data_IF_059617582798
#
_entry.id   IF_059617582798
#
_cell.length_a   1.000
_cell.length_b   1.000
_cell.length_c   1.000
_cell.angle_alpha   90.00
_cell.angle_beta   90.00
_cell.angle_gamma   90.00
#
_symmetry.space_group_name_H-M   'P 1'
#
loop_
_entity.id
_entity.type
_entity.pdbx_description
1 polymer ?
#
# COMPACT_ATOMS: atom_id res chain seq x y z
N UNK A 1 41.32 45.64 8.49
CA UNK A 1 40.95 45.94 7.13
C UNK A 1 40.66 44.93 6.29
N UNK A 2 41.91 44.45 5.42
CA UNK A 2 42.06 43.26 4.34
C UNK A 2 41.94 42.27 4.98
N UNK A 3 42.97 41.66 5.93
CA UNK A 3 42.65 40.79 6.81
C UNK A 3 41.98 40.35 7.39
N UNK A 4 40.78 41.24 8.11
CA UNK A 4 39.45 40.71 8.51
C UNK A 4 38.06 40.41 7.85
N UNK A 5 38.28 41.49 6.13
CA UNK A 5 37.45 41.09 5.70
C UNK A 5 37.84 39.30 4.88
N UNK A 6 38.90 39.08 4.77
CA UNK A 6 39.28 38.03 4.42
C UNK A 6 38.61 36.79 5.56
N UNK A 7 39.27 36.98 6.82
CA UNK A 7 38.52 36.35 7.81
C UNK A 7 36.67 36.08 7.86
N UNK A 8 36.31 36.78 7.35
CA UNK A 8 34.82 37.38 7.49
C UNK A 8 34.65 36.11 6.49
N UNK A 9 34.94 36.62 4.72
CA UNK A 9 34.82 35.70 3.91
C UNK A 9 35.02 34.21 3.65
N UNK A 10 36.09 34.21 4.81
CA UNK A 10 36.40 32.02 5.24
C UNK A 10 35.81 32.14 5.86
N UNK A 11 35.15 32.74 6.83
CA UNK A 11 34.11 32.10 7.79
C UNK A 11 32.68 31.93 7.30
N UNK A 12 32.25 33.02 6.18
CA UNK A 12 30.81 32.86 5.39
C UNK A 12 31.19 31.75 4.58
N UNK A 13 31.60 31.06 3.94
CA UNK A 13 32.27 29.85 3.61
C UNK A 13 32.23 28.59 4.10
N UNK A 14 33.17 28.57 5.40
CA UNK A 14 32.83 27.71 6.09
C UNK A 14 31.70 27.23 6.57
N UNK A 15 31.00 28.36 7.30
CA UNK A 15 29.54 28.50 7.20
C UNK A 15 28.36 28.07 6.11
N UNK A 16 28.84 28.82 5.56
CA UNK A 16 27.79 28.14 3.95
C UNK A 16 28.10 26.52 3.53
N UNK A 17 28.75 26.12 3.48
CA UNK A 17 29.63 24.25 3.29
C UNK A 17 29.01 23.43 4.37
N UNK A 18 28.22 23.83 5.44
CA UNK A 18 27.63 22.52 6.22
C UNK A 18 26.46 22.40 5.61
N UNK A 19 25.92 21.02 5.39
CA UNK A 19 25.07 19.94 4.98
C UNK A 19 23.79 19.85 6.04
N UNK A 20 23.90 20.35 7.21
CA UNK A 20 23.11 19.99 8.00
C UNK A 20 22.91 20.98 9.43
N UNK A 21 21.61 21.22 9.86
CA UNK A 21 21.79 22.15 10.94
C UNK A 21 22.53 22.39 12.04
N UNK A 22 22.74 21.30 12.87
CA UNK A 22 23.28 20.64 13.90
C UNK A 22 24.98 21.42 13.93
N UNK A 23 25.97 20.44 12.44
CA UNK A 23 26.95 20.68 11.73
C UNK A 23 27.54 22.31 11.66
N UNK A 24 25.93 23.24 11.23
CA UNK A 24 26.30 24.67 11.18
C UNK A 24 26.01 25.17 12.30
N UNK A 25 25.48 25.08 13.32
CA UNK A 25 25.62 25.63 14.78
C UNK A 25 26.38 25.46 15.68
N UNK A 26 27.03 24.13 15.93
CA UNK A 26 28.60 23.99 16.03
C UNK A 26 29.61 24.60 15.43
N UNK A 27 29.49 25.26 13.88
CA UNK A 27 30.77 25.46 13.36
C UNK A 27 30.48 27.15 13.69
N UNK A 28 28.86 27.45 13.73
CA UNK A 28 28.88 29.25 14.36
C UNK A 28 29.88 29.31 15.88
N UNK A 29 29.29 28.45 16.32
CA UNK A 29 29.61 28.77 17.33
C UNK A 29 31.17 28.68 18.07
N UNK A 30 32.01 27.66 17.86
CA UNK A 30 33.22 27.50 17.40
C UNK A 30 33.79 28.99 16.78
N UNK A 31 33.57 29.29 15.63
CA UNK A 31 34.33 30.17 15.16
C UNK A 31 33.83 31.66 15.38
N UNK A 32 32.63 31.98 16.31
CA UNK A 32 31.98 32.91 17.53
C UNK A 32 33.01 32.99 18.55
N UNK A 33 33.81 31.85 18.90
CA UNK A 33 34.35 32.00 20.13
C UNK A 33 36.09 32.62 19.98
N UNK A 34 36.35 31.48 18.25
CA UNK A 34 37.62 31.96 18.48
C UNK A 34 37.72 33.41 17.83
N UNK A 35 36.62 34.14 17.10
CA UNK A 35 36.96 35.55 16.09
C UNK A 35 37.36 36.47 17.40
N UNK A 36 36.52 35.98 18.78
CA UNK A 36 36.42 37.28 20.13
C UNK A 36 37.57 37.15 20.97
N UNK A 37 38.26 35.72 20.72
CA UNK A 37 39.32 35.00 21.64
C UNK A 37 38.80 34.63 23.16
N UNK A 38 37.98 33.86 22.93
CA UNK A 38 37.46 33.41 24.27
C UNK A 38 37.26 31.72 23.66
N UNK A 39 36.98 31.18 25.01
CA UNK A 39 37.02 29.72 25.08
C UNK A 39 35.48 29.26 25.26
N UNK A 40 34.18 29.83 25.16
CA UNK A 40 33.12 28.85 25.31
C UNK A 40 31.90 29.70 24.72
N UNK A 41 31.10 29.19 24.41
CA UNK A 41 30.07 29.88 23.81
C UNK A 41 28.46 28.84 24.06
N UNK A 42 27.35 30.06 23.02
CA UNK A 42 26.32 29.20 22.44
C UNK A 42 25.23 29.59 21.77
N UNK A 43 24.28 29.24 20.66
CA UNK A 43 23.76 29.31 19.84
C UNK A 43 22.30 28.81 20.16
N UNK A 44 21.43 30.18 20.49
CA UNK A 44 19.90 30.11 20.74
C UNK A 44 19.35 30.25 19.49
N UNK A 45 18.73 29.38 18.99
CA UNK A 45 17.50 29.23 17.83
C UNK A 45 16.13 29.92 18.50
N UNK A 46 15.98 30.64 17.80
CA UNK A 46 14.15 30.49 17.62
C UNK A 46 13.54 29.60 17.41
N UNK A 47 12.55 29.14 18.18
CA UNK A 47 11.51 27.93 17.94
C UNK A 47 10.21 28.41 17.60
N UNK A 48 9.40 27.95 16.35
CA UNK A 48 8.29 27.87 15.61
C UNK A 48 6.97 29.03 16.53
N UNK A 49 7.23 28.67 17.63
CA UNK A 49 6.25 29.67 18.45
C UNK A 49 6.25 31.33 18.20
N UNK A 50 7.77 31.28 18.12
CA UNK A 50 8.60 32.89 17.90
C UNK A 50 8.56 33.54 19.57
N UNK A 51 8.23 32.80 20.45
CA UNK A 51 8.14 33.06 21.85
C UNK A 51 9.27 32.29 22.57
N UNK A 52 9.60 31.47 22.02
CA UNK A 52 10.76 30.62 23.16
C UNK A 52 11.78 30.31 22.28
N UNK A 53 13.17 30.76 22.55
CA UNK A 53 14.57 30.59 22.44
C UNK A 53 15.02 28.67 22.71
N UNK A 54 15.29 27.91 22.18
CA UNK A 54 16.10 26.73 22.54
C UNK A 54 17.57 26.89 22.44
N UNK A 55 18.68 26.23 22.93
CA UNK A 55 19.74 26.37 22.89
C UNK A 55 19.88 25.22 22.17
N UNK A 56 20.42 25.27 21.14
CA UNK A 56 20.44 24.50 20.08
C UNK A 56 21.73 23.79 19.55
N UNK A 57 23.05 24.66 20.09
CA UNK A 57 24.44 24.55 20.47
C UNK A 57 25.11 25.15 21.13
N UNK A 58 26.28 24.33 21.70
CA UNK A 58 26.84 24.40 22.92
C UNK A 58 28.57 24.35 22.39
N UNK A 59 29.47 25.17 22.94
CA UNK A 59 31.12 24.96 22.74
C UNK A 59 31.48 25.04 24.39
N UNK A 60 31.96 24.34 24.50
CA UNK A 60 33.23 24.19 25.62
C UNK A 60 32.56 25.03 27.19
N UNK A 61 31.14 24.67 27.15
CA UNK A 61 30.10 25.28 28.30
C UNK A 61 30.55 23.98 29.33
N UNK A 62 30.80 24.29 30.87
CA UNK A 62 31.02 23.34 31.85
C UNK A 62 29.91 22.47 32.27
N UNK A 63 28.89 22.72 31.64
CA UNK A 63 27.80 21.92 32.10
C UNK A 63 26.67 21.37 30.73
N UNK A 64 26.28 20.77 30.73
CA UNK A 64 25.58 20.68 29.34
C UNK A 64 24.23 21.42 29.40
N UNK A 65 23.98 22.10 28.65
CA UNK A 65 22.83 23.18 28.93
C UNK A 65 21.77 22.87 27.26
N UNK A 66 22.55 21.82 26.27
CA UNK A 66 21.93 22.05 25.23
C UNK A 66 20.26 21.24 25.47
N UNK A 67 19.09 21.97 24.59
CA UNK A 67 17.85 21.48 24.82
C UNK A 67 16.89 22.99 25.93
N UNK A 68 17.81 23.92 26.43
CA UNK A 68 17.61 24.64 27.81
C UNK A 68 16.65 25.54 26.85
N UNK A 69 15.22 25.84 27.36
CA UNK A 69 14.42 26.69 26.97
C UNK A 69 14.45 28.09 27.49
N UNK A 70 14.32 29.58 26.68
CA UNK A 70 14.27 30.46 27.24
C UNK A 70 13.01 31.37 26.64
N UNK A 71 11.89 32.51 27.24
CA UNK A 71 11.20 32.69 26.76
C UNK A 71 11.88 34.21 26.49
N UNK A 72 11.14 35.63 25.94
CA UNK A 72 11.86 36.37 25.22
C UNK A 72 11.84 37.46 26.36
N UNK A 73 12.16 38.03 26.68
CA UNK A 73 12.92 38.78 28.10
C UNK A 73 13.76 38.25 29.24
N UNK A 74 13.50 36.59 29.13
CA UNK A 74 14.28 36.31 30.38
C UNK A 74 15.98 35.95 29.89
N UNK A 75 16.74 35.83 30.75
CA UNK A 75 17.89 35.65 30.50
C UNK A 75 18.45 36.93 29.58
N UNK A 76 19.92 37.15 29.41
CA UNK A 76 20.50 37.50 28.79
C UNK A 76 20.31 36.81 27.33
N UNK A 77 19.73 36.22 27.03
CA UNK A 77 19.42 35.14 25.37
C UNK A 77 18.17 35.94 25.08
N UNK A 78 17.06 35.67 26.01
CA UNK A 78 16.25 36.06 26.09
C UNK A 78 15.75 37.57 25.72
N UNK A 79 16.25 38.63 26.81
CA UNK A 79 16.40 40.16 26.39
C UNK A 79 16.72 40.59 24.93
N UNK A 80 18.21 39.45 24.48
CA UNK A 80 18.59 40.30 23.76
C UNK A 80 17.90 39.69 22.07
N UNK A 81 16.57 38.54 22.67
CA UNK A 81 16.14 38.38 21.12
C UNK A 81 14.69 39.41 21.36
N UNK A 82 14.65 39.31 22.53
CA UNK A 82 13.09 40.68 22.43
C UNK A 82 13.60 42.04 22.11
N UNK A 83 14.68 42.79 22.71
CA UNK A 83 15.24 43.87 22.21
C UNK A 83 16.27 44.17 20.59
N UNK A 84 16.50 43.05 20.07
CA UNK A 84 17.26 43.17 18.82
C UNK A 84 18.28 43.61 19.07
N UNK A 85 18.75 43.87 19.95
CA UNK A 85 20.42 45.04 20.55
C UNK A 85 21.29 44.08 21.15
N UNK A 86 22.36 44.14 20.89
CA UNK A 86 23.45 43.08 21.45
C UNK A 86 23.85 43.47 22.66
N UNK A 87 24.11 42.82 24.05
CA UNK A 87 24.10 43.25 25.61
C UNK A 87 25.54 42.41 25.70
N UNK A 88 26.30 43.04 26.38
CA UNK A 88 27.20 42.60 27.35
C UNK A 88 27.23 42.90 29.26
N UNK A 89 27.21 41.75 29.57
CA UNK A 89 27.40 41.79 30.89
C UNK A 89 28.49 41.11 31.63
N UNK A 90 29.24 41.85 32.09
CA UNK A 90 30.44 42.18 32.76
C UNK A 90 30.90 40.96 34.07
N UNK A 91 29.69 41.42 34.73
CA UNK A 91 29.42 40.58 35.97
C UNK A 91 28.30 39.92 35.72
N UNK A 92 28.13 38.52 35.01
CA UNK A 92 26.97 37.66 34.95
C UNK A 92 26.61 36.80 36.18
N UNK A 93 27.94 36.24 36.77
CA UNK A 93 27.13 35.61 37.96
C UNK A 93 27.04 36.12 39.05
N UNK A 94 26.46 38.07 39.51
CA UNK A 94 25.98 38.80 40.43
C UNK A 94 24.81 39.53 39.45
N UNK A 95 24.63 39.01 37.99
CA UNK A 95 23.57 39.63 37.30
C UNK A 95 22.23 39.32 37.96
N UNK A 96 21.21 40.27 38.34
CA UNK A 96 19.97 39.67 38.63
C UNK A 96 18.73 39.34 37.47
N UNK A 97 19.65 39.52 36.25
CA UNK A 97 18.99 38.91 34.91
C UNK A 97 19.20 37.76 34.55
N UNK A 98 20.19 37.04 35.55
CA UNK A 98 19.92 35.65 35.02
C UNK A 98 18.76 34.48 34.87
N UNK A 99 18.81 33.66 33.80
CA UNK A 99 17.67 32.68 33.68
C UNK A 99 17.97 31.66 34.76
N UNK A 100 16.61 30.94 35.05
CA UNK A 100 16.88 29.78 36.00
C UNK A 100 17.55 29.13 35.86
N UNK A 101 17.79 28.20 34.34
CA UNK A 101 18.58 27.41 34.03
C UNK A 101 20.24 27.73 34.12
N UNK A 102 20.51 29.15 34.48
CA UNK A 102 21.91 29.30 34.22
C UNK A 102 21.98 29.59 35.70
N UNK A 103 21.89 29.57 36.75
CA UNK A 103 22.22 29.87 38.29
C UNK A 103 23.41 29.17 38.38
N UNK A 104 23.67 28.34 38.14
CA UNK A 104 24.57 27.68 39.31
C UNK A 104 25.97 28.00 37.47
N UNK A 105 25.97 28.52 36.50
CA UNK A 105 26.56 29.13 35.70
C UNK A 105 27.74 29.95 36.57
N UNK A 106 29.62 29.52 36.09
CA UNK A 106 30.93 30.77 36.55
C UNK A 106 30.83 31.08 35.39
N UNK A 107 30.43 31.90 34.10
CA UNK A 107 30.25 32.13 33.84
C UNK A 107 30.60 33.85 34.42
N UNK A 108 31.66 34.61 34.09
CA UNK A 108 31.67 36.35 34.33
C UNK A 108 31.50 36.97 33.59
N UNK A 109 31.75 36.90 32.25
CA UNK A 109 31.47 37.99 31.53
C UNK A 109 30.83 37.18 29.98
N UNK A 110 29.87 38.27 29.96
CA UNK A 110 28.69 37.45 28.94
C UNK A 110 28.39 38.57 27.86
N UNK A 111 28.94 38.18 26.22
CA UNK A 111 28.39 38.75 25.34
C UNK A 111 27.36 37.93 24.46
N UNK A 112 26.24 38.74 24.05
CA UNK A 112 25.47 38.12 23.21
C UNK A 112 24.90 39.26 22.54
N UNK A 113 24.80 38.67 21.19
CA UNK A 113 24.19 39.70 19.94
C UNK A 113 23.11 38.22 19.15
N UNK A 114 22.19 38.96 18.48
CA UNK A 114 21.11 39.29 18.07
C UNK A 114 21.58 38.11 16.39
N UNK A 115 21.03 37.18 16.02
CA UNK A 115 21.17 36.80 14.67
C UNK A 115 20.08 37.30 14.10
N UNK A 116 20.04 38.21 12.96
CA UNK A 116 19.26 39.01 12.41
C UNK A 116 19.03 38.57 11.26
N UNK A 117 18.05 38.35 10.79
CA UNK A 117 17.39 37.82 8.91
C UNK A 117 16.44 39.34 8.86
N UNK A 118 16.58 40.29 7.59
CA UNK A 118 15.87 41.31 7.82
C UNK A 118 15.24 41.99 8.86
N UNK A 119 13.70 41.81 9.21
CA UNK A 119 13.05 42.46 10.58
C UNK A 119 12.93 41.23 11.07
N UNK A 120 13.36 39.91 11.25
CA UNK A 120 13.25 39.00 12.55
C UNK A 120 14.59 38.33 12.75
N UNK A 121 14.51 37.94 14.08
CA UNK A 121 15.08 37.84 14.86
C UNK A 121 15.15 35.52 14.62
N UNK A 122 16.32 34.86 14.34
CA UNK A 122 16.08 33.88 14.07
C UNK A 122 17.57 32.83 15.08
N UNK A 123 17.93 33.55 15.79
CA UNK A 123 18.24 33.04 16.76
C UNK A 123 19.25 34.22 18.07
N UNK A 124 19.83 33.74 18.86
CA UNK A 124 20.90 34.58 19.73
C UNK A 124 22.43 33.54 19.74
N UNK A 125 23.68 34.58 19.51
CA UNK A 125 24.97 34.05 19.63
C UNK A 125 25.32 34.36 20.70
N UNK A 126 25.65 33.91 21.95
CA UNK A 126 26.28 33.80 23.44
C UNK A 126 27.99 33.25 23.03
N UNK A 127 28.50 34.29 23.81
CA UNK A 127 29.94 33.88 24.32
C UNK A 127 30.52 34.46 25.87
N UNK A 128 30.49 33.76 26.00
CA UNK A 128 31.27 33.09 27.45
C UNK A 128 32.71 33.28 28.16
N UNK A 129 32.94 33.85 29.09
CA UNK A 129 34.45 34.10 29.59
C UNK A 129 34.56 34.39 31.11
N UNK A 130 35.19 33.28 31.72
CA UNK A 130 35.79 33.36 32.96
C UNK A 130 36.83 34.15 33.56
N UNK A 131 37.98 34.28 32.74
CA UNK A 131 39.32 34.72 32.82
C UNK A 131 39.72 35.69 31.94
N UNK A 132 38.98 36.37 31.35
CA UNK A 132 39.20 37.27 30.51
C UNK A 132 39.45 38.82 31.20
N UNK A 133 40.60 39.59 30.54
CA UNK A 133 40.89 40.45 31.57
C UNK A 133 40.13 41.60 31.30
N UNK A 134 39.17 42.46 31.78
CA UNK A 134 38.22 43.57 31.24
C UNK A 134 37.60 43.27 30.56
N UNK A 135 36.39 44.29 30.49
CA UNK A 135 35.09 44.23 29.74
C UNK A 135 35.01 43.63 28.05
N UNK A 136 33.72 43.04 27.03
CA UNK A 136 34.11 43.15 25.81
C UNK A 136 34.22 44.51 25.33
N UNK A 137 34.95 44.58 24.48
CA UNK A 137 34.87 46.22 23.86
C UNK A 137 34.02 46.05 22.49
N UNK A 138 33.69 47.73 21.50
CA UNK A 138 33.29 47.43 20.77
C UNK A 138 33.68 47.21 19.34
N UNK A 139 34.73 46.03 19.56
CA UNK A 139 35.62 45.46 18.34
C UNK A 139 34.89 44.25 18.55
N UNK A 140 35.02 43.80 19.75
CA UNK A 140 33.97 42.29 20.10
C UNK A 140 32.80 42.55 19.67
N UNK A 141 32.13 43.50 20.09
CA UNK A 141 31.17 43.35 19.85
C UNK A 141 30.77 43.39 18.27
N UNK A 142 31.16 44.58 17.72
CA UNK A 142 31.03 44.61 16.12
C UNK A 142 31.43 43.26 15.00
N UNK A 143 32.80 42.39 15.60
CA UNK A 143 32.86 41.18 14.85
C UNK A 143 31.95 40.11 15.13
N UNK A 144 31.31 39.59 16.60
CA UNK A 144 30.56 39.24 16.45
C UNK A 144 29.19 39.06 15.94
N UNK A 145 29.07 40.69 16.29
CA UNK A 145 27.30 41.01 15.17
C UNK A 145 27.77 40.77 14.02
N UNK A 146 28.72 40.97 13.28
CA UNK A 146 28.96 40.69 11.81
C UNK A 146 29.03 39.07 11.83
N UNK A 147 29.61 38.31 12.49
CA UNK A 147 29.36 36.29 12.07
C UNK A 147 27.71 36.77 12.63
N UNK A 148 27.29 37.15 13.54
CA UNK A 148 25.55 36.56 13.98
C UNK A 148 24.66 37.14 12.58
N UNK A 149 25.18 37.78 11.58
CA UNK A 149 24.32 38.43 10.51
C UNK A 149 24.92 37.23 9.12
N UNK A 150 25.77 36.61 9.05
CA UNK A 150 25.93 35.72 8.32
C UNK A 150 25.64 33.93 8.66
N UNK A 151 25.56 33.97 10.21
CA UNK A 151 25.11 32.73 10.94
C UNK A 151 24.08 32.58 10.33
N UNK A 152 22.57 33.96 10.58
CA UNK A 152 21.17 34.35 10.57
C UNK A 152 20.88 33.93 9.27
N UNK A 153 21.48 34.34 8.00
CA UNK A 153 21.15 33.93 6.63
C UNK A 153 21.17 32.37 6.60
N UNK A 154 22.86 31.44 6.73
CA UNK A 154 23.29 30.33 6.39
C UNK A 154 22.22 29.29 7.59
N UNK A 155 21.86 29.45 8.50
CA UNK A 155 20.98 28.99 9.14
C UNK A 155 19.62 28.92 8.92
N UNK A 156 18.93 30.10 8.22
CA UNK A 156 17.98 30.16 7.21
C UNK A 156 17.82 28.94 5.96
N UNK A 157 18.99 29.24 5.55
CA UNK A 157 18.97 28.30 4.60
C UNK A 157 18.87 26.97 4.75
N UNK A 158 19.77 26.47 5.42
CA UNK A 158 19.68 25.07 6.36
C UNK A 158 18.35 24.46 6.51
N UNK A 159 17.71 25.62 7.47
CA UNK A 159 16.20 24.73 7.78
C UNK A 159 15.48 25.12 6.58
N UNK A 160 15.39 25.95 5.55
CA UNK A 160 14.70 26.01 4.21
C UNK A 160 15.05 24.99 3.07
N UNK A 161 16.36 24.31 3.11
CA UNK A 161 16.85 23.07 2.90
C UNK A 161 16.13 21.56 3.38
N UNK A 162 16.63 21.35 4.47
CA UNK A 162 15.93 20.53 5.48
C UNK A 162 14.12 20.59 5.33
N UNK A 163 13.42 21.33 5.06
CA UNK A 163 12.53 21.22 5.14
C UNK A 163 11.52 21.29 3.52
N UNK A 164 12.60 21.48 2.58
CA UNK A 164 12.51 21.17 1.22
C UNK A 164 13.16 19.45 0.98
N UNK A 165 13.91 18.96 1.65
CA UNK A 165 14.41 17.61 1.10
C UNK A 165 12.93 17.01 2.01
N UNK A 166 12.41 17.33 3.46
CA UNK A 166 11.28 16.58 3.89
C UNK A 166 9.97 16.64 3.39
N UNK A 167 9.84 17.70 2.29
CA UNK A 167 9.01 18.09 1.37
C UNK A 167 8.82 17.06 0.27
N UNK A 168 10.16 16.90 -0.06
CA UNK A 168 10.26 16.08 -1.65
C UNK A 168 10.50 14.78 -1.47
N UNK A 169 11.24 14.11 -0.05
CA UNK A 169 10.64 12.57 0.33
C UNK A 169 9.04 12.32 0.66
N UNK A 170 8.25 13.20 0.89
CA UNK A 170 6.80 13.16 1.26
C UNK A 170 6.30 13.31 0.09
N UNK A 171 6.45 13.91 -1.08
CA UNK A 171 5.81 14.11 -2.37
C UNK A 171 6.40 12.42 -3.53
N UNK A 172 7.45 11.98 -3.26
CA UNK A 172 7.88 10.83 -4.15
C UNK A 172 7.28 9.93 -3.11
N UNK A 173 6.90 9.95 -2.00
CA UNK A 173 6.14 8.51 -1.30
C UNK A 173 4.95 8.86 -1.55
N UNK A 174 4.34 10.36 -1.86
CA UNK A 174 2.79 10.04 -2.21
C UNK A 174 2.64 9.89 -3.36
N UNK A 175 3.13 10.05 -4.11
CA UNK A 175 3.22 9.81 -5.88
C UNK A 175 3.55 8.02 -6.23
N UNK A 176 4.59 7.21 -5.11
CA UNK A 176 4.32 6.12 -5.04
C UNK A 176 3.09 5.29 -4.90
N UNK A 177 2.77 5.91 -3.61
CA UNK A 177 1.50 5.06 -3.53
C UNK A 177 0.08 5.57 -4.04
N UNK A 178 0.06 6.79 -4.63
CA UNK A 178 -0.55 6.71 -6.15
C UNK A 178 -0.20 6.21 -6.84
N UNK A 179 1.17 5.87 -7.16
CA UNK A 179 0.90 5.04 -8.57
C UNK A 179 0.39 3.32 -8.35
N UNK A 180 1.02 3.10 -7.32
CA UNK A 180 0.06 1.50 -6.32
C UNK A 180 -0.95 1.71 -6.67
N UNK A 181 -1.59 2.48 -6.06
CA UNK A 181 -3.05 2.44 -6.50
C UNK A 181 -3.84 2.04 -7.39
N UNK A 182 -3.36 3.36 -8.95
CA UNK A 182 -3.50 3.48 -9.81
C UNK A 182 -3.29 1.74 -10.30
N UNK A 183 -2.24 1.06 -10.69
CA UNK A 183 -1.60 0.15 -11.00
C UNK A 183 -2.83 -1.13 -10.09
N UNK A 184 -2.64 -0.88 -8.82
CA UNK A 184 -3.96 -2.29 -8.47
C UNK A 184 -5.11 -1.68 -9.27
N UNK A 185 -5.51 -1.01 -9.23
CA UNK A 185 -6.98 -0.75 -9.97
C UNK A 185 -6.84 -1.09 -11.37
N UNK A 186 -5.97 -1.01 -12.13
CA UNK A 186 -5.77 -1.43 -13.67
C UNK A 186 -5.87 -2.94 -13.51
N UNK A 187 -5.00 -3.39 -12.74
CA UNK A 187 -4.83 -4.90 -12.76
C UNK A 187 -5.89 -5.80 -12.28
N UNK A 188 -6.89 -4.97 -11.43
CA UNK A 188 -8.11 -5.92 -11.41
C UNK A 188 -9.14 -5.48 -12.55
N UNK A 189 -8.92 -4.80 -13.72
CA UNK A 189 -9.86 -4.90 -14.77
C UNK A 189 -8.92 -5.82 -16.22
N UNK A 190 -7.45 -5.78 -16.30
CA UNK A 190 -6.29 -6.29 -17.50
C UNK A 190 -6.53 -7.86 -16.89
N UNK A 191 -6.61 -8.23 -15.34
CA UNK A 191 -6.32 -9.36 -15.19
C UNK A 191 -7.03 -10.52 -15.42
N UNK A 192 -6.72 -11.74 -16.23
CA UNK A 192 -7.81 -12.52 -16.64
C UNK A 192 -8.81 -13.35 -15.38
N UNK A 193 -8.17 -14.15 -14.03
CA UNK A 193 -8.74 -14.36 -13.12
C UNK A 193 -8.41 -13.58 -11.64
N UNK A 194 -8.49 -14.28 -11.05
CA UNK A 194 -8.14 -13.60 -9.27
C UNK A 194 -6.92 -13.94 -9.27
N UNK A 195 -6.47 -15.09 -9.44
CA UNK A 195 -4.67 -16.11 -9.48
C UNK A 195 -3.71 -15.03 -9.74
N UNK A 196 -4.26 -14.54 -11.18
CA UNK A 196 -3.61 -13.33 -11.81
C UNK A 196 -3.35 -12.14 -11.21
N UNK A 197 -4.63 -11.11 -10.73
CA UNK A 197 -4.79 -10.50 -10.01
C UNK A 197 -3.83 -10.41 -8.66
N UNK A 198 -4.02 -11.56 -7.80
CA UNK A 198 -3.10 -11.70 -6.68
C UNK A 198 -1.37 -11.60 -6.99
N UNK A 199 -1.22 -12.27 -7.79
CA UNK A 199 0.03 -12.22 -8.41
C UNK A 199 0.58 -10.69 -8.65
N UNK A 200 -0.38 -9.46 -9.53
CA UNK A 200 0.10 -8.44 -9.94
C UNK A 200 -0.19 -7.69 -8.44
N UNK A 201 -0.81 -7.64 -7.43
CA UNK A 201 -0.58 -7.24 -6.32
C UNK A 201 0.71 -7.45 -5.84
N UNK A 202 1.14 -8.71 -5.41
CA UNK A 202 2.23 -8.98 -5.05
C UNK A 202 3.24 -8.10 -5.32
N UNK A 203 3.29 -8.07 -6.58
CA UNK A 203 4.61 -7.53 -7.53
C UNK A 203 4.40 -6.03 -7.15
N UNK A 204 3.19 -5.41 -6.96
CA UNK A 204 2.82 -3.95 -6.67
C UNK A 204 3.69 -3.76 -5.29
N UNK A 205 3.30 -4.52 -3.93
CA UNK A 205 3.46 -4.35 -2.44
C UNK A 205 5.27 -4.55 -2.78
N UNK A 206 5.86 -5.36 -3.15
CA UNK A 206 7.03 -5.73 -3.19
C UNK A 206 8.25 -4.56 -4.05
N UNK A 207 7.10 -3.45 -4.81
CA UNK A 207 8.17 -2.23 -4.86
C UNK A 207 7.65 -1.11 -3.85
N UNK A 208 6.86 -1.16 -2.89
CA UNK A 208 6.51 -0.42 -1.69
C UNK A 208 7.34 -0.84 -0.73
N UNK A 209 7.41 -2.13 -0.42
CA UNK A 209 7.96 -2.78 1.02
C UNK A 209 8.95 -4.00 0.78
N UNK A 210 9.46 -4.30 1.20
CA UNK A 210 9.99 -5.96 1.54
C UNK A 210 8.95 -6.88 1.16
N UNK A 211 8.39 -7.56 0.18
CA UNK A 211 7.20 -7.93 0.44
C UNK A 211 7.63 -9.54 -0.10
N UNK A 212 8.95 -9.89 -0.06
CA UNK A 212 9.40 -11.55 0.04
C UNK A 212 8.37 -12.72 0.17
N UNK A 213 8.07 -12.33 1.30
CA UNK A 213 6.91 -13.12 2.39
C UNK A 213 6.06 -12.13 2.51
N UNK A 214 4.61 -12.80 1.51
CA UNK A 214 3.68 -12.06 1.52
C UNK A 214 2.56 -13.46 1.13
N UNK A 215 1.08 -12.89 1.59
CA UNK A 215 0.00 -13.65 1.06
C UNK A 215 -1.36 -12.83 2.07
N UNK A 216 -2.30 -13.50 1.09
CA UNK A 216 -3.77 -12.98 0.91
C UNK A 216 -4.21 -13.74 1.58
N UNK A 217 -5.08 -13.91 2.87
CA UNK A 217 -5.92 -14.50 3.67
C UNK A 217 -7.42 -13.84 3.56
N UNK A 218 -8.60 -14.91 2.94
CA UNK A 218 -9.55 -14.34 2.54
C UNK A 218 -10.42 -15.14 3.62
N UNK A 219 -11.58 -14.50 4.49
CA UNK A 219 -12.78 -15.15 5.21
C UNK A 219 -14.10 -15.22 4.85
N UNK A 220 -13.91 -16.72 4.55
CA UNK A 220 -15.89 -16.68 4.43
C UNK A 220 -16.49 -17.28 5.72
N UNK A 221 -17.67 -15.85 5.61
CA UNK A 221 -18.47 -16.12 7.18
C UNK A 221 -19.84 -16.97 6.96
N UNK A 222 -19.97 -17.48 6.06
CA UNK A 222 -20.73 -18.49 5.99
C UNK A 222 -20.54 -20.33 6.66
N UNK A 223 -19.20 -20.66 6.06
CA UNK A 223 -18.35 -21.61 6.29
C UNK A 223 -17.92 -21.65 7.76
N UNK A 224 -17.39 -19.96 8.16
CA UNK A 224 -16.54 -19.76 9.10
C UNK A 224 -15.35 -20.63 9.22
N UNK A 225 -14.61 -20.20 8.03
CA UNK A 225 -13.04 -20.34 7.34
C UNK A 225 -12.31 -19.44 6.91
N UNK A 226 -10.99 -19.61 7.18
CA UNK A 226 -9.70 -18.57 6.47
C UNK A 226 -9.33 -19.23 5.83
N UNK A 227 -9.01 -18.76 4.17
CA UNK A 227 -8.89 -19.40 2.89
C UNK A 227 -7.36 -18.75 2.85
N UNK A 228 -6.73 -19.32 2.58
CA UNK A 228 -5.31 -18.41 1.32
C UNK A 228 -5.08 -18.80 0.05
N UNK A 229 -6.01 -17.77 -0.77
CA UNK A 229 -5.95 -17.97 -2.14
C UNK A 229 -4.80 -17.80 -2.86
N UNK A 230 -4.13 -16.98 -1.98
CA UNK A 230 -2.14 -16.44 -2.56
C UNK A 230 -1.45 -16.79 -1.26
N UNK A 231 -0.07 -17.57 -1.49
CA UNK A 231 0.32 -17.57 -0.57
C UNK A 231 1.99 -18.14 -1.08
N UNK A 232 2.85 -17.03 -0.66
CA UNK A 232 4.08 -16.62 -0.75
C UNK A 232 4.99 -16.71 -0.06
N UNK A 233 5.41 -17.34 0.47
CA UNK A 233 6.15 -17.92 1.65
C UNK A 233 7.64 -18.98 1.57
N UNK A 234 8.72 -18.51 2.38
CA UNK A 234 9.88 -19.33 2.10
C UNK A 234 10.07 -19.96 3.58
N UNK A 235 8.87 -20.16 4.46
CA UNK A 235 9.45 -21.16 5.50
C UNK A 235 8.10 -21.92 5.84
N UNK A 236 7.29 -21.50 5.32
CA UNK A 236 5.72 -22.55 6.30
C UNK A 236 4.84 -22.64 4.95
N UNK A 237 4.29 -23.67 5.45
CA UNK A 237 3.08 -24.61 4.45
C UNK A 237 1.72 -24.39 5.53
N UNK A 238 1.17 -23.77 5.43
CA UNK A 238 -0.22 -24.04 6.14
C UNK A 238 -0.96 -24.80 5.94
N UNK A 239 -1.89 -25.95 6.71
CA UNK A 239 -2.84 -26.76 6.80
C UNK A 239 -4.40 -25.90 6.53
N UNK A 240 -4.76 -25.50 5.42
CA UNK A 240 -6.07 -24.60 5.25
C UNK A 240 -6.66 -25.63 4.15
N UNK A 241 -8.25 -25.03 4.13
CA UNK A 241 -8.67 -23.94 4.80
C UNK A 241 -8.73 -24.06 6.48
N UNK A 242 -8.55 -22.94 6.83
CA UNK A 242 -9.04 -23.09 8.70
C UNK A 242 -9.77 -22.41 9.61
N UNK A 243 -10.68 -22.64 10.48
CA UNK A 243 -11.59 -21.56 11.83
C UNK A 243 -10.56 -20.86 11.68
N UNK A 244 -11.07 -19.41 11.65
CA UNK A 244 -10.46 -18.47 13.28
C UNK A 244 -10.36 -18.94 14.58
N UNK A 245 -9.00 -19.04 14.49
CA UNK A 245 -8.28 -18.90 16.01
C UNK A 245 -7.41 -17.89 16.81
N UNK A 246 -6.10 -18.04 17.21
CA UNK A 246 -5.40 -17.51 17.82
C UNK A 246 -4.55 -16.73 17.08
N UNK A 247 -4.43 -17.23 15.77
CA UNK A 247 -3.04 -16.15 14.74
C UNK A 247 -3.32 -15.01 14.41
N UNK A 248 -2.22 -14.54 14.56
CA UNK A 248 -2.19 -13.22 14.43
C UNK A 248 -3.10 -12.59 13.03
N UNK A 249 -3.55 -13.45 12.07
CA UNK A 249 -4.37 -13.20 10.76
C UNK A 249 -5.74 -12.93 11.54
N UNK A 250 -6.09 -14.12 12.02
CA UNK A 250 -7.33 -14.21 13.20
C UNK A 250 -7.70 -12.67 14.13
N UNK A 251 -6.22 -12.44 14.53
CA UNK A 251 -6.48 -10.98 15.43
C UNK A 251 -6.62 -10.14 14.86
N UNK A 252 -6.24 -9.77 13.27
CA UNK A 252 -6.42 -8.76 12.61
C UNK A 252 -7.81 -9.40 12.03
N UNK A 253 -8.32 -9.84 11.97
CA UNK A 253 -9.99 -10.40 11.42
C UNK A 253 -10.80 -10.07 12.60
N UNK A 254 -10.34 -10.11 13.85
CA UNK A 254 -11.20 -10.07 15.01
C UNK A 254 -11.12 -8.77 14.92
N UNK A 255 -10.58 -7.81 15.01
CA UNK A 255 -10.29 -6.59 15.38
C UNK A 255 -10.49 -5.30 14.54
N UNK A 256 -10.12 -5.85 13.43
CA UNK A 256 -10.06 -5.19 12.10
C UNK A 256 -9.29 -4.20 12.29
N UNK A 257 -7.70 -4.17 12.98
CA UNK A 257 -6.74 -3.23 12.82
C UNK A 257 -5.66 -3.74 12.73
N UNK A 258 -5.15 -2.70 11.82
CA UNK A 258 -3.49 -2.75 11.27
C UNK A 258 -3.18 -3.35 12.36
N UNK A 259 -2.01 -4.50 11.94
CA UNK A 259 -1.12 -4.84 13.17
C UNK A 259 0.61 -4.94 12.64
N UNK A 260 1.31 -4.44 12.96
CA UNK A 260 2.95 -4.58 13.01
C UNK A 260 3.22 -5.08 14.04
N UNK A 261 3.46 -6.63 14.37
CA UNK A 261 3.68 -7.45 15.23
C UNK A 261 4.40 -7.56 15.12
N UNK A 262 6.19 -7.10 15.89
CA UNK A 262 7.13 -7.02 16.29
C UNK A 262 7.44 -7.65 17.17
N UNK A 263 8.90 -8.50 17.71
CA UNK A 263 8.97 -9.51 18.48
C UNK A 263 8.42 -9.40 19.96
N UNK A 264 8.64 -7.98 20.41
CA UNK A 264 8.21 -7.58 21.19
C UNK A 264 6.44 -7.24 21.53
N UNK A 265 6.08 -6.88 20.16
CA UNK A 265 4.53 -6.35 20.26
C UNK A 265 3.51 -8.19 20.09
N UNK A 266 4.53 -8.82 19.67
CA UNK A 266 3.82 -10.83 19.50
C UNK A 266 4.19 -11.46 20.99
N UNK A 267 4.83 -10.74 22.08
CA UNK A 267 5.47 -11.86 22.96
C UNK A 267 4.21 -10.88 24.25
N UNK A 268 3.85 -9.73 23.85
CA UNK A 268 2.88 -9.03 24.55
C UNK A 268 1.50 -8.98 24.29
N UNK A 269 1.23 -9.93 22.95
CA UNK A 269 0.14 -10.23 22.95
C UNK A 269 -0.27 -11.30 23.23
N UNK A 270 0.77 -12.41 22.81
CA UNK A 270 0.56 -13.93 23.57
C UNK A 270 0.83 -14.03 25.10
N UNK A 271 1.48 -12.85 26.49
CA UNK A 271 1.06 -13.24 27.07
C UNK A 271 -0.20 -12.56 28.04
N UNK A 272 -0.66 -11.74 26.87
CA UNK A 272 -2.55 -11.36 27.12
C UNK A 272 -3.39 -12.56 26.48
N UNK A 273 -2.86 -13.78 25.83
CA UNK A 273 -4.00 -14.70 25.37
C UNK A 273 -4.62 -14.48 24.21
N UNK A 274 -4.04 -13.47 23.53
CA UNK A 274 -4.52 -12.94 22.02
C UNK A 274 -4.95 -13.43 21.36
N UNK A 275 -3.07 -13.64 21.43
CA UNK A 275 -2.37 -14.71 20.05
C UNK A 275 -1.98 -15.84 20.53
N UNK A 276 -1.88 -16.50 19.91
CA UNK A 276 -0.80 -18.27 19.78
C UNK A 276 0.25 -17.94 18.41
N UNK A 277 1.43 -18.38 18.62
CA UNK A 277 2.15 -19.13 17.45
C UNK A 277 1.75 -20.18 16.96
N UNK A 278 1.58 -19.84 15.73
CA UNK A 278 0.63 -20.47 14.02
C UNK A 278 1.60 -20.56 13.26
N UNK A 279 1.95 -20.99 12.85
CA UNK A 279 2.77 -21.55 11.61
C UNK A 279 4.54 -20.87 12.09
N UNK A 280 5.15 -20.47 11.31
CA UNK A 280 6.35 -20.34 11.51
C UNK A 280 6.84 -18.81 12.41
N UNK A 281 7.31 -18.60 13.60
CA UNK A 281 7.98 -17.81 13.77
C UNK A 281 8.78 -16.61 13.09
N UNK A 282 7.95 -15.47 12.47
CA UNK A 282 8.22 -14.45 11.82
C UNK A 282 8.95 -13.60 12.84
N UNK A 283 10.09 -12.30 11.99
CA UNK A 283 11.27 -11.56 12.59
C UNK A 283 9.78 -10.01 12.75
N UNK A 284 9.54 -9.83 12.04
CA UNK A 284 8.03 -9.34 11.64
C UNK A 284 7.71 -9.22 11.21
N UNK A 285 5.90 -9.49 11.44
CA UNK A 285 4.81 -9.48 10.95
C UNK A 285 3.74 -8.14 10.62
N UNK A 286 3.73 -8.10 9.56
CA UNK A 286 2.81 -7.12 8.73
C UNK A 286 1.37 -7.56 8.27
N UNK A 287 0.13 -7.14 8.97
CA UNK A 287 -0.84 -7.93 8.69
C UNK A 287 -1.96 -5.79 8.72
N UNK A 288 -2.98 -6.19 7.27
CA UNK A 288 -3.77 -5.39 7.24
C UNK A 288 -4.53 -6.09 7.06
N UNK A 289 -6.39 -5.24 7.61
CA UNK A 289 -7.53 -5.49 7.19
C UNK A 289 -7.97 -4.94 5.57
N UNK A 290 -8.57 -6.17 4.59
CA UNK A 290 -9.06 -5.90 3.26
C UNK A 290 -10.10 -5.70 3.44
N UNK A 291 -10.55 -4.77 3.78
CA UNK A 291 -11.91 -3.52 4.09
C UNK A 291 -13.04 -3.55 2.66
N UNK A 292 -14.07 -4.24 2.67
CA UNK A 292 -15.17 -3.40 1.58
C UNK A 292 -15.85 -2.24 2.27
N UNK A 293 -17.03 -1.77 1.78
CA UNK A 293 -18.00 -1.05 2.17
C UNK A 293 -18.56 -1.57 2.85
N UNK A 294 -19.44 -3.12 3.05
CA UNK A 294 -19.61 -3.84 3.90
C UNK A 294 -18.73 -4.66 4.38
N UNK A 295 -17.97 -5.36 4.49
CA UNK A 295 -17.38 -6.18 5.83
C UNK A 295 -15.65 -6.04 5.75
N UNK A 296 -14.86 -6.94 6.61
CA UNK A 296 -13.69 -6.94 6.80
C UNK A 296 -13.89 -8.67 5.90
N UNK A 297 -13.31 -8.66 4.53
CA UNK A 297 -13.46 -9.89 3.71
C UNK A 297 -12.05 -10.74 4.14
N UNK A 298 -10.91 -10.22 4.34
CA UNK A 298 -10.04 -10.79 4.29
C UNK A 298 -8.61 -10.24 5.71
N UNK A 299 -7.39 -10.51 4.89
CA UNK A 299 -6.38 -9.69 5.79
C UNK A 299 -5.26 -10.00 4.38
N UNK A 300 -4.40 -8.78 3.92
CA UNK A 300 -3.19 -8.64 3.07
C UNK A 300 -2.32 -8.42 4.31
N UNK A 301 -0.75 -9.27 3.99
CA UNK A 301 0.01 -9.26 5.48
C UNK A 301 1.60 -9.60 4.39
N UNK A 302 2.32 -9.08 4.61
CA UNK A 302 3.90 -8.96 4.37
C UNK A 302 4.63 -9.67 6.19
N UNK A 303 5.35 -10.19 5.99
CA UNK A 303 5.96 -10.92 6.88
C UNK A 303 7.90 -11.01 6.06
N UNK A 304 8.49 -10.84 7.80
CA UNK A 304 10.25 -11.24 6.94
C UNK A 304 10.58 -12.33 8.43
N UNK A 305 11.65 -13.01 7.76
CA UNK A 305 12.31 -13.93 8.81
C UNK A 305 13.67 -13.68 9.17
N UNK A 306 14.34 -12.62 8.65
CA UNK A 306 15.54 -11.86 8.38
C UNK A 306 15.46 -10.94 9.28
N UNK A 307 16.70 -11.03 10.56
CA UNK A 307 16.68 -9.76 11.39
C UNK A 307 17.43 -8.66 10.72
N UNK A 308 18.05 -8.43 9.08
CA UNK A 308 19.05 -7.83 8.55
C UNK A 308 17.61 -6.78 8.02
N UNK A 309 16.31 -7.54 8.23
CA UNK A 309 15.12 -6.82 7.28
C UNK A 309 14.21 -6.36 7.89
N UNK A 310 13.88 -5.25 8.68
CA UNK A 310 12.99 -4.80 9.39
C UNK A 310 11.55 -3.74 9.07
N UNK A 311 10.17 -4.52 9.34
CA UNK A 311 8.83 -3.62 8.98
C UNK A 311 9.12 -2.52 9.68
N UNK A 312 8.22 -1.52 9.49
CA UNK A 312 8.63 -0.41 10.08
C UNK A 312 7.12 0.44 10.08
N UNK A 313 6.48 1.16 11.08
CA UNK A 313 4.92 2.43 11.39
C UNK A 313 5.36 2.77 10.37
N UNK A 314 5.93 3.05 9.16
CA UNK A 314 6.13 3.68 8.00
C UNK A 314 5.19 2.60 6.48
N UNK A 315 5.92 1.49 7.01
CA UNK A 315 5.27 0.23 6.44
C UNK A 315 3.66 -0.26 6.91
N UNK A 316 3.77 0.11 7.90
CA UNK A 316 2.39 -0.39 8.06
C UNK A 316 1.34 0.46 7.67
N UNK A 317 1.55 2.10 7.42
CA UNK A 317 0.80 3.09 7.41
C UNK A 317 0.36 3.10 5.72
N UNK A 318 1.57 2.57 4.91
CA UNK A 318 1.66 2.45 3.35
C UNK A 318 0.90 0.78 3.04
N UNK A 319 0.66 0.17 3.73
CA UNK A 319 0.28 -1.38 3.18
C UNK A 319 -1.47 -1.14 3.62
N UNK A 320 -1.88 0.30 4.89
CA UNK A 320 -3.13 0.13 5.20
C UNK A 320 -3.74 1.14 3.95
N UNK A 321 -2.99 2.07 3.75
CA UNK A 321 -3.37 2.56 2.57
C UNK A 321 -4.05 1.99 1.42
N UNK A 322 -3.23 0.88 0.99
CA UNK A 322 -3.29 0.01 -0.22
C UNK A 322 -4.63 -0.87 -0.16
N UNK A 323 -4.33 -1.23 1.30
CA UNK A 323 -5.34 -2.41 1.28
C UNK A 323 -7.00 -2.54 0.85
N UNK A 324 -7.72 -1.18 1.12
CA UNK A 324 -8.65 -1.03 0.67
C UNK A 324 -8.95 -0.64 -0.83
N UNK A 325 -7.74 -0.23 -1.54
CA UNK A 325 -7.87 -0.51 -3.10
C UNK A 325 -7.78 -2.17 -3.53
N UNK A 326 -7.23 -2.87 -2.83
CA UNK A 326 -6.75 -4.24 -2.77
C UNK A 326 -8.27 -5.09 -2.87
N UNK A 327 -8.38 -4.68 -1.53
CA UNK A 327 -10.48 -5.36 -1.05
C UNK A 327 -11.31 -5.33 -2.50
N UNK A 328 -10.78 -3.87 -2.85
CA UNK A 328 -12.22 -3.61 -3.84
C UNK A 328 -11.65 -3.72 -5.11
N UNK A 329 -10.66 -4.56 -5.60
CA UNK A 329 -10.10 -5.38 -6.84
C UNK A 329 -10.53 -6.06 -6.91
N UNK A 330 -10.31 -7.42 -5.53
CA UNK A 330 -10.46 -8.46 -5.29
C UNK A 330 -12.04 -8.45 -4.99
N UNK A 331 -12.91 -7.74 -4.76
CA UNK A 331 -14.42 -8.06 -4.37
C UNK A 331 -14.92 -7.91 -5.87
N UNK A 332 -14.31 -6.77 -6.67
CA UNK A 332 -14.63 -6.64 -8.00
C UNK A 332 -14.35 -8.25 -9.17
N UNK A 333 -13.38 -8.16 -8.66
CA UNK A 333 -12.96 -9.61 -9.75
C UNK A 333 -13.72 -10.80 -9.01
N UNK A 334 -14.21 -10.98 -7.91
CA UNK A 334 -15.20 -11.97 -7.97
C UNK A 334 -16.61 -11.66 -8.68
N UNK A 335 -16.88 -10.71 -8.30
CA UNK A 335 -18.44 -10.49 -8.81
C UNK A 335 -17.99 -10.96 -10.70
N UNK A 336 -17.38 -10.50 -11.23
CA UNK A 336 -17.03 -10.25 -12.57
C UNK A 336 -16.83 -12.17 -12.96
N UNK A 337 -16.14 -12.91 -12.09
CA UNK A 337 -16.47 -14.26 -12.03
C UNK A 337 -17.22 -14.70 -12.01
N UNK A 338 -18.39 -14.18 -11.01
CA UNK A 338 -19.51 -15.38 -10.63
C UNK A 338 -20.20 -14.79 -11.54
N UNK A 339 -20.60 -13.59 -12.39
CA UNK A 339 -21.32 -13.42 -13.25
C UNK A 339 -21.01 -14.39 -14.78
N UNK A 340 -19.57 -14.23 -14.96
CA UNK A 340 -19.30 -14.89 -15.75
C UNK A 340 -19.68 -16.58 -15.81
N UNK A 341 -19.64 -16.80 -14.35
CA UNK A 341 -19.92 -18.27 -14.36
C UNK A 341 -21.71 -18.47 -14.42
N UNK A 342 -22.40 -17.48 -13.95
CA UNK A 342 -23.53 -17.86 -13.91
C UNK A 342 -24.29 -17.86 -15.81
N UNK A 343 -23.71 -16.81 -16.43
CA UNK A 343 -23.60 -16.62 -17.57
C UNK A 343 -23.77 -17.84 -18.36
N UNK A 344 -22.38 -18.63 -17.90
CA UNK A 344 -22.34 -19.97 -18.52
C UNK A 344 -23.36 -20.86 -18.52
N UNK A 345 -23.64 -21.03 -17.24
CA UNK A 345 -24.74 -22.00 -16.71
C UNK A 345 -26.40 -21.75 -17.36
N UNK A 346 -26.65 -20.10 -17.13
CA UNK A 346 -27.70 -20.02 -17.86
C UNK A 346 -27.41 -20.92 -19.46
N UNK A 347 -26.57 -19.91 -20.25
CA UNK A 347 -26.65 -20.86 -21.52
C UNK A 347 -26.70 -21.76 -22.05
N UNK A 348 -26.03 -22.99 -21.25
CA UNK A 348 -26.16 -24.50 -20.96
C UNK A 348 -27.37 -24.91 -20.69
N UNK A 349 -28.74 -24.86 -19.58
CA UNK A 349 -29.52 -24.72 -19.34
C UNK A 349 -30.25 -24.25 -20.61
N UNK A 350 -30.56 -23.04 -21.11
CA UNK A 350 -31.40 -22.54 -22.50
C UNK A 350 -30.78 -23.26 -23.46
N UNK A 351 -29.95 -24.05 -23.77
CA UNK A 351 -29.22 -25.12 -24.83
C UNK A 351 -30.40 -26.23 -24.74
N UNK A 352 -30.23 -26.63 -23.69
CA UNK A 352 -31.13 -27.89 -23.08
C UNK A 352 -32.33 -27.84 -23.02
N UNK A 353 -33.11 -26.61 -22.71
CA UNK A 353 -34.38 -26.32 -22.69
C UNK A 353 -35.07 -26.18 -23.99
N UNK A 354 -33.77 -25.44 -25.04
CA UNK A 354 -34.67 -25.37 -26.59
C UNK A 354 -34.63 -26.95 -27.12
N UNK A 355 -33.43 -27.94 -27.29
CA UNK A 355 -33.63 -29.21 -27.30
C UNK A 355 -34.45 -30.30 -26.82
N UNK A 356 -35.16 -30.15 -25.47
CA UNK A 356 -36.68 -30.57 -25.05
C UNK A 356 -37.87 -30.56 -25.72
N UNK A 357 -37.74 -28.86 -25.78
CA UNK A 357 -38.94 -28.22 -26.17
C UNK A 357 -39.08 -28.74 -28.00
N UNK A 358 -37.96 -29.04 -28.34
CA UNK A 358 -37.95 -29.66 -30.25
C UNK A 358 -38.23 -30.93 -29.73
N UNK A 359 -37.49 -31.59 -29.17
CA UNK A 359 -38.15 -33.20 -28.85
C UNK A 359 -39.77 -33.14 -28.64
N UNK A 360 -40.14 -32.58 -27.44
CA UNK A 360 -41.52 -32.33 -27.04
C UNK A 360 -42.47 -32.25 -28.43
N UNK A 361 -42.38 -31.29 -29.01
CA UNK A 361 -43.02 -30.72 -30.55
C UNK A 361 -43.04 -31.42 -31.61
N UNK A 362 -41.62 -32.74 -31.96
CA UNK A 362 -41.88 -33.58 -32.46
C UNK A 362 -42.92 -34.76 -31.98
N UNK A 363 -42.46 -34.85 -30.88
CA UNK A 363 -43.41 -36.29 -30.14
C UNK A 363 -44.88 -35.69 -30.28
N UNK A 364 -45.23 -34.62 -30.10
CA UNK A 364 -46.82 -34.23 -30.11
C UNK A 364 -47.84 -33.92 -31.26
N UNK A 365 -46.56 -33.85 -32.35
CA UNK A 365 -46.79 -33.68 -33.77
C UNK A 365 -47.01 -34.89 -34.54
N UNK A 366 -46.31 -35.84 -33.66
CA UNK A 366 -46.51 -37.34 -34.50
C UNK A 366 -47.37 -38.07 -33.68
N UNK A 367 -47.61 -37.76 -32.80
CA UNK A 367 -48.77 -38.45 -31.77
C UNK A 367 -49.79 -37.94 -32.20
N UNK A 368 -50.30 -36.79 -32.78
CA UNK A 368 -51.09 -35.95 -33.11
C UNK A 368 -51.62 -36.51 -34.80
N UNK A 369 -50.95 -36.67 -35.28
CA UNK A 369 -50.91 -37.69 -37.28
C UNK A 369 -51.18 -39.01 -36.43
N UNK A 370 -51.27 -39.62 -35.95
CA UNK A 370 -51.53 -41.09 -35.58
C UNK A 370 -52.60 -41.20 -35.38
N UNK A 371 -53.18 -40.23 -33.83
CA UNK A 371 -54.36 -39.90 -33.56
C UNK A 371 -55.49 -39.61 -34.42
N UNK A 372 -55.28 -38.56 -35.32
CA UNK A 372 -56.31 -37.87 -35.82
C UNK A 372 -56.50 -38.08 -37.30
N UNK A 373 -55.57 -38.80 -38.18
CA UNK A 373 -55.51 -38.89 -39.85
C UNK A 373 -55.86 -40.92 -39.35
N UNK A 374 -56.82 -40.59 -40.81
CA UNK A 374 -57.59 -42.37 -41.38
C UNK A 374 -56.08 -43.24 -41.98
N UNK A 375 -55.89 -42.02 -42.76
CA UNK A 375 -54.86 -42.54 -43.78
C UNK A 375 -53.43 -42.60 -43.48
N UNK A 376 -52.98 -43.87 -43.79
CA UNK A 376 -51.35 -44.08 -43.11
C UNK A 376 -50.56 -43.03 -44.13
N UNK A 377 -50.67 -42.74 -45.05
CA UNK A 377 -49.92 -42.38 -45.91
C UNK A 377 -49.86 -40.95 -45.54
N UNK A 378 -50.90 -40.25 -45.25
CA UNK A 378 -50.80 -38.76 -44.05
C UNK A 378 -49.86 -38.80 -43.24
N UNK A 379 -49.70 -40.03 -42.15
CA UNK A 379 -49.14 -39.75 -41.32
C UNK A 379 -47.41 -40.17 -41.89
N UNK A 380 -47.40 -40.94 -42.64
CA UNK A 380 -46.27 -40.82 -43.07
C UNK A 380 -45.33 -40.02 -43.37
N UNK A 381 -46.31 -39.49 -44.29
CA UNK A 381 -46.11 -37.40 -44.60
C UNK A 381 -45.88 -36.92 -43.69
N UNK A 382 -46.43 -36.71 -42.25
CA UNK A 382 -46.28 -35.72 -41.53
C UNK A 382 -45.04 -36.00 -40.54
N UNK A 383 -44.73 -37.62 -40.12
CA UNK A 383 -43.51 -37.89 -39.48
C UNK A 383 -42.37 -37.66 -40.29
N UNK A 384 -42.09 -37.95 -41.42
CA UNK A 384 -40.86 -37.31 -42.55
C UNK A 384 -40.84 -35.91 -41.94
N UNK A 385 -41.85 -34.96 -42.61
CA UNK A 385 -42.20 -33.68 -42.40
C UNK A 385 -41.89 -33.36 -40.99
N UNK A 386 -42.40 -33.66 -40.08
CA UNK A 386 -42.07 -33.26 -38.88
C UNK A 386 -39.76 -33.36 -38.09
N UNK A 387 -40.04 -34.47 -38.63
CA UNK A 387 -38.44 -35.04 -38.22
C UNK A 387 -37.41 -34.15 -39.05
N UNK A 388 -38.20 -33.95 -40.30
CA UNK A 388 -37.18 -32.78 -41.31
C UNK A 388 -36.95 -31.66 -40.75
N UNK A 389 -37.94 -31.06 -40.50
CA UNK A 389 -38.14 -29.42 -39.57
C UNK A 389 -37.69 -29.59 -38.25
N UNK A 390 -37.93 -30.21 -37.58
CA UNK A 390 -37.22 -30.57 -36.06
C UNK A 390 -35.91 -30.27 -36.14
N UNK A 391 -35.45 -31.50 -36.43
CA UNK A 391 -33.63 -31.61 -36.74
C UNK A 391 -33.02 -31.23 -37.96
N UNK A 392 -33.35 -30.15 -38.45
CA UNK A 392 -33.00 -30.27 -40.13
C UNK A 392 -32.22 -30.56 -40.80
N UNK A 393 -32.90 -31.95 -40.80
CA UNK A 393 -32.25 -32.31 -41.69
C UNK A 393 -32.88 -32.57 -43.28
N UNK A 394 -32.01 -32.73 -44.15
CA UNK A 394 -32.21 -31.96 -45.47
C UNK A 394 -32.98 -33.82 -46.26
N UNK A 395 -32.14 -34.97 -45.80
CA UNK A 395 -33.23 -35.94 -46.21
C UNK A 395 -33.74 -36.81 -45.44
N UNK A 396 -34.77 -36.85 -45.46
CA UNK A 396 -35.68 -38.08 -44.71
C UNK A 396 -36.44 -39.28 -45.21
N UNK A 397 -36.43 -40.60 -44.99
CA UNK A 397 -37.05 -41.24 -45.60
C UNK A 397 -37.72 -42.57 -44.82
N UNK A 398 -38.97 -43.10 -44.99
CA UNK A 398 -39.87 -44.00 -44.00
C UNK A 398 -39.62 -45.19 -44.93
N UNK A 399 -39.69 -46.38 -44.30
CA UNK A 399 -39.88 -47.55 -45.11
C UNK A 399 -40.46 -48.85 -44.11
N UNK A 400 -41.39 -49.66 -44.37
CA UNK A 400 -42.01 -50.05 -43.72
C UNK A 400 -41.62 -51.51 -44.21
N UNK A 401 -41.29 -52.49 -42.85
CA UNK A 401 -40.80 -53.95 -43.72
C UNK A 401 -42.48 -54.76 -43.99
N UNK A 402 -41.92 -55.42 -45.14
CA UNK A 402 -43.05 -56.15 -45.61
C UNK A 402 -41.79 -57.89 -45.92
N UNK A 403 -42.49 -58.63 -45.13
CA UNK A 403 -41.43 -59.75 -45.42
C UNK A 403 -39.79 -59.63 -45.36
N UNK A 404 -39.20 -59.73 -46.43
CA UNK A 404 -37.91 -59.57 -46.61
C UNK A 404 -37.29 -58.54 -47.01
N UNK A 405 -38.27 -57.49 -47.40
CA UNK A 405 -38.16 -56.06 -48.29
C UNK A 405 -38.69 -54.62 -47.24
N UNK A 406 -37.95 -54.08 -47.34
CA UNK A 406 -38.20 -52.50 -46.82
C UNK A 406 -39.04 -51.89 -47.90
N UNK A 407 -39.77 -51.29 -47.86
CA UNK A 407 -40.95 -50.81 -48.94
C UNK A 407 -40.77 -49.19 -48.30
N UNK A 408 -40.29 -48.44 -49.32
CA UNK A 408 -40.61 -47.10 -49.47
C UNK A 408 -41.88 -46.63 -48.75
N UNK A 409 -42.59 -45.85 -47.94
CA UNK A 409 -43.73 -45.46 -47.41
C UNK A 409 -43.71 -43.93 -47.91
N UNK A 410 -42.49 -42.62 -47.78
CA UNK A 410 -42.42 -41.97 -47.58
C UNK A 410 -41.22 -41.20 -47.30
N UNK A 411 -40.77 -39.87 -48.30
CA UNK A 411 -38.98 -39.39 -48.26
C UNK A 411 -39.51 -38.19 -48.17
N UNK A 412 -38.44 -37.28 -47.96
CA UNK A 412 -38.41 -36.09 -48.30
C UNK A 412 -37.05 -35.79 -48.30
N UNK A 413 -36.56 -34.77 -49.82
CA UNK A 413 -35.05 -34.00 -49.94
C UNK A 413 -34.80 -35.12 -51.18
N UNK A 414 -35.27 -36.34 -51.02
CA UNK A 414 -34.21 -37.04 -52.14
C UNK A 414 -34.63 -36.84 -53.66
N UNK A 415 -33.85 -36.69 -54.59
CA UNK A 415 -33.92 -36.32 -55.88
C UNK A 415 -34.55 -37.54 -56.40
N UNK A 416 -33.74 -38.75 -56.15
CA UNK A 416 -34.51 -39.99 -56.55
C UNK A 416 -35.16 -41.07 -55.34
N UNK A 417 -35.75 -41.79 -55.72
CA UNK A 417 -36.62 -42.79 -54.68
C UNK A 417 -35.82 -44.26 -54.62
N UNK A 418 -35.60 -44.72 -53.79
CA UNK A 418 -35.23 -46.78 -53.81
C UNK A 418 -36.46 -47.19 -52.93
N UNK A 419 -37.13 -47.51 -53.97
CA UNK A 419 -38.64 -48.05 -53.81
C UNK A 419 -38.76 -49.47 -52.37
N UNK A 420 -37.64 -50.31 -52.62
CA UNK A 420 -37.45 -51.72 -52.13
C UNK A 420 -35.84 -51.74 -51.75
N UNK A 421 -35.63 -52.14 -50.66
CA UNK A 421 -34.68 -52.10 -49.95
C UNK A 421 -34.86 -53.66 -49.39
N UNK A 422 -34.01 -55.04 -49.69
CA UNK A 422 -33.74 -55.91 -49.31
C UNK A 422 -33.41 -55.89 -47.68
N UNK A 423 -33.64 -56.93 -46.69
CA UNK A 423 -33.38 -56.81 -45.46
C UNK A 423 -32.05 -56.81 -45.69
N UNK A 424 -30.96 -58.01 -46.08
CA UNK A 424 -30.08 -57.96 -46.25
C UNK A 424 -28.88 -56.82 -46.57
N UNK A 425 -29.44 -56.08 -47.15
CA UNK A 425 -28.62 -54.59 -47.81
C UNK A 425 -28.42 -53.41 -46.98
N UNK A 426 -27.46 -53.09 -46.77
CA UNK A 426 -27.00 -51.50 -46.50
C UNK A 426 -27.36 -51.59 -44.84
N UNK A 427 -26.92 -50.24 -44.70
CA UNK A 427 -27.08 -49.54 -43.05
C UNK A 427 -28.94 -50.13 -43.00
N UNK A 428 -30.02 -49.54 -43.79
CA UNK A 428 -30.94 -49.77 -43.43
C UNK A 428 -31.77 -51.10 -43.13
N UNK A 429 -31.41 -51.96 -43.72
CA UNK A 429 -31.42 -53.17 -43.72
C UNK A 429 -30.79 -53.61 -42.48
N UNK A 430 -29.77 -53.32 -42.19
CA UNK A 430 -29.56 -53.87 -40.75
C UNK A 430 -30.12 -53.83 -39.68
N UNK A 431 -30.51 -52.20 -39.48
CA UNK A 431 -31.12 -51.41 -38.37
C UNK A 431 -32.47 -52.07 -38.19
N UNK A 432 -33.27 -52.66 -39.41
CA UNK A 432 -34.40 -53.38 -39.64
C UNK A 432 -34.10 -54.58 -39.24
N UNK A 433 -33.30 -55.74 -39.34
CA UNK A 433 -33.02 -56.97 -38.62
C UNK A 433 -32.69 -56.85 -37.07
N UNK A 434 -31.89 -55.97 -36.65
CA UNK A 434 -31.31 -55.40 -35.28
C UNK A 434 -32.13 -54.90 -34.03
N UNK A 435 -33.11 -54.32 -34.81
CA UNK A 435 -34.06 -53.01 -33.92
C UNK A 435 -33.28 -52.21 -33.52
N UNK A 436 -31.87 -52.25 -33.57
CA UNK A 436 -30.90 -51.27 -33.24
C UNK A 436 -30.64 -50.04 -33.86
N UNK A 437 -30.39 -48.78 -33.46
CA UNK A 437 -30.19 -47.58 -34.66
C UNK A 437 -29.11 -47.77 -34.65
N UNK A 438 -28.32 -47.45 -36.27
CA UNK A 438 -26.98 -47.10 -36.74
C UNK A 438 -26.69 -45.63 -36.66
N UNK A 439 -25.27 -44.79 -36.44
CA UNK A 439 -25.06 -44.13 -37.17
C UNK A 439 -24.13 -44.35 -37.97
N UNK A 440 -23.42 -43.82 -39.01
CA UNK A 440 -22.61 -44.08 -40.16
C UNK A 440 -21.85 -42.58 -39.91
N UNK A 441 -20.98 -42.36 -39.48
CA UNK A 441 -20.08 -41.71 -40.04
C UNK A 441 -19.41 -41.38 -41.28
#
# INVERSE_FOLDING_TARGET
RTRELDALNEIALAINSQPDLATLLDKVVELAADLVGVRAGGVYLMLPDRETLELAAAYNLMHNYLGTRLKLGEGLSGRVAQSGEAQSIDDYVNWPGRAAPHQDSLFRRVLAVPMKLRDRIVGVITINDHERVGPFDDDDVRLLTLLAEQAAVAVSNARLYEAAQRDLVERQRAEQIQSALHRISEAAHTAPDLDALYHSIHTIIDQLMPARNFYIALYDERENLIYMPYFADEQDELDLPAPPGKSLTSYVLRTGQPLLATPKVFDDLMARDEVALVGANSVDWLGVPLRTQTATIGVLVVQTYNERVRLTEEHKRVLTFVSDQVAMAIERKRAEEALRRSEREYRDLYAAAQRQTQELALLDRVRNALTNELDLSAVFRTVCEAIRQTFGYTLVSLYMLDDQVLRLQHQVGYQKSIWEIPLTTGVIGRVARTGQPELIE
#
